data_IF_899375971545
#
_entry.id   IF_899375971545
#
_cell.length_a   1.000
_cell.length_b   1.000
_cell.length_c   1.000
_cell.angle_alpha   90.00
_cell.angle_beta   90.00
_cell.angle_gamma   90.00
#
_symmetry.space_group_name_H-M   'P 1'
#
loop_
_entity.id
_entity.type
_entity.pdbx_description
1 polymer ?
#
# COMPACT_ATOMS: atom_id res chain seq x y z
N UNK A 1 -35.47 -11.24 0.39
CA UNK A 1 -34.24 -10.32 0.49
C UNK A 1 -33.13 -11.28 0.54
N UNK A 2 -32.70 -11.93 1.37
CA UNK A 2 -31.04 -12.74 1.57
C UNK A 2 -30.40 -13.49 0.78
N UNK A 3 -31.36 -13.70 -0.45
CA UNK A 3 -31.00 -14.54 -1.79
C UNK A 3 -30.49 -13.40 -2.41
N UNK A 4 -31.14 -12.34 -2.79
CA UNK A 4 -31.04 -11.20 -3.27
C UNK A 4 -29.01 -10.78 -3.23
N UNK A 5 -29.06 -10.49 -1.70
CA UNK A 5 -28.06 -9.92 -1.44
C UNK A 5 -26.52 -10.84 -1.71
N UNK A 6 -26.78 -12.39 -1.42
CA UNK A 6 -25.84 -13.61 -2.01
C UNK A 6 -25.65 -12.91 -3.93
N UNK A 7 -26.68 -12.95 -3.95
CA UNK A 7 -26.67 -12.65 -5.47
C UNK A 7 -25.84 -11.85 -6.21
N UNK A 8 -25.76 -10.68 -5.22
CA UNK A 8 -25.15 -9.57 -6.03
C UNK A 8 -23.51 -9.52 -5.75
N UNK A 9 -23.20 -10.68 -4.28
CA UNK A 9 -21.98 -10.54 -4.72
C UNK A 9 -21.34 -11.90 -5.58
N UNK A 10 -22.00 -12.27 -6.55
CA UNK A 10 -21.40 -13.07 -7.97
C UNK A 10 -21.49 -12.16 -8.87
N UNK A 11 -22.08 -10.94 -8.33
CA UNK A 11 -22.28 -9.98 -10.01
C UNK A 11 -20.53 -9.67 -10.55
N UNK A 12 -19.97 -9.48 -9.19
CA UNK A 12 -18.52 -9.17 -9.23
C UNK A 12 -17.57 -10.01 -9.62
N UNK A 13 -17.87 -11.44 -9.31
CA UNK A 13 -17.66 -12.56 -10.21
C UNK A 13 -17.50 -12.87 -11.04
N UNK A 14 -19.02 -12.76 -11.35
CA UNK A 14 -19.32 -13.00 -13.20
C UNK A 14 -17.69 -11.88 -14.06
N UNK A 15 -18.18 -10.57 -13.48
CA UNK A 15 -17.29 -9.38 -14.70
C UNK A 15 -16.06 -9.72 -14.67
N UNK A 16 -15.54 -11.04 -13.54
CA UNK A 16 -13.98 -11.20 -13.54
C UNK A 16 -14.07 -12.58 -14.23
N UNK A 17 -14.70 -13.31 -14.54
CA UNK A 17 -14.71 -14.34 -15.49
C UNK A 17 -14.58 -15.72 -14.00
N UNK A 18 -14.60 -15.16 -13.33
CA UNK A 18 -14.23 -16.17 -11.70
C UNK A 18 -15.22 -17.05 -11.09
N UNK A 19 -16.89 -17.24 -11.80
CA UNK A 19 -17.32 -17.87 -11.76
C UNK A 19 -17.05 -19.18 -11.53
N UNK A 20 -17.55 -19.75 -10.94
CA UNK A 20 -17.52 -21.72 -11.42
C UNK A 20 -18.77 -21.94 -11.60
N UNK A 21 -19.19 -23.23 -12.36
CA UNK A 21 -20.26 -23.55 -12.91
C UNK A 21 -21.48 -23.76 -12.30
N UNK A 22 -21.55 -24.15 -10.93
CA UNK A 22 -22.87 -24.27 -9.94
C UNK A 22 -22.75 -22.64 -9.56
N UNK A 23 -22.28 -21.71 -9.52
CA UNK A 23 -22.75 -20.08 -9.44
C UNK A 23 -23.37 -19.79 -10.20
N UNK A 24 -22.52 -20.16 -11.32
CA UNK A 24 -23.19 -19.82 -12.80
C UNK A 24 -24.52 -19.90 -12.98
N UNK A 25 -24.55 -21.37 -12.87
CA UNK A 25 -26.71 -21.47 -12.78
C UNK A 25 -27.26 -21.20 -11.79
N UNK A 26 -26.46 -20.68 -10.86
CA UNK A 26 -27.39 -20.20 -9.24
C UNK A 26 -27.70 -18.81 -9.97
N UNK A 27 -26.61 -18.20 -10.13
CA UNK A 27 -26.97 -16.87 -10.88
C UNK A 27 -28.09 -16.44 -11.95
N UNK A 28 -27.85 -17.36 -12.91
CA UNK A 28 -28.33 -16.99 -14.33
C UNK A 28 -30.15 -17.51 -13.76
N UNK A 29 -30.37 -18.81 -12.93
CA UNK A 29 -31.67 -19.14 -12.64
C UNK A 29 -32.46 -18.02 -11.38
N UNK A 30 -31.48 -17.36 -10.32
CA UNK A 30 -31.87 -16.39 -10.01
C UNK A 30 -32.19 -14.98 -10.75
N UNK A 31 -31.60 -14.73 -11.60
CA UNK A 31 -31.75 -13.85 -13.23
C UNK A 31 -32.95 -13.92 -13.35
N UNK A 32 -33.08 -15.05 -13.99
CA UNK A 32 -34.46 -15.53 -14.47
C UNK A 32 -36.07 -15.14 -13.62
N UNK A 33 -35.67 -15.44 -12.08
CA UNK A 33 -36.92 -15.51 -11.37
C UNK A 33 -37.09 -14.03 -10.86
N UNK A 34 -36.07 -12.60 -10.73
CA UNK A 34 -35.68 -11.64 -9.95
C UNK A 34 -35.71 -10.66 -10.70
N UNK A 35 -36.71 -9.88 -11.02
CA UNK A 35 -36.46 -8.94 -11.85
C UNK A 35 -35.69 -7.46 -11.44
N UNK A 36 -35.47 -7.43 -10.86
CA UNK A 36 -34.91 -6.58 -9.32
C UNK A 36 -33.12 -6.43 -9.82
N UNK A 37 -33.18 -8.29 -9.18
CA UNK A 37 -31.56 -8.30 -9.62
C UNK A 37 -31.21 -8.24 -11.08
N UNK A 38 -32.12 -8.62 -11.96
CA UNK A 38 -32.37 -8.65 -13.49
C UNK A 38 -31.40 -7.08 -13.97
N UNK A 39 -32.73 -6.30 -13.46
CA UNK A 39 -32.37 -4.74 -13.57
C UNK A 39 -30.95 -4.44 -13.46
N UNK A 40 -30.76 -4.88 -12.14
CA UNK A 40 -29.36 -3.95 -11.40
C UNK A 40 -28.09 -4.76 -12.25
N UNK A 41 -28.19 -6.06 -12.74
CA UNK A 41 -27.62 -6.99 -13.44
C UNK A 41 -26.62 -6.32 -15.16
N UNK A 42 -27.97 -5.73 -15.50
CA UNK A 42 -27.65 -5.22 -16.82
C UNK A 42 -27.59 -3.78 -16.63
N UNK A 43 -28.04 -3.07 -15.42
CA UNK A 43 -27.45 -1.51 -15.39
C UNK A 43 -25.46 -1.98 -15.51
N UNK A 44 -25.17 -2.49 -14.53
CA UNK A 44 -24.00 -2.82 -14.19
C UNK A 44 -23.08 -2.83 -15.68
N UNK A 45 -23.89 -3.97 -16.48
CA UNK A 45 -23.14 -4.83 -17.63
C UNK A 45 -23.24 -3.43 -18.78
N UNK A 46 -24.42 -2.68 -19.07
CA UNK A 46 -24.46 -2.00 -19.89
C UNK A 46 -23.34 -0.66 -19.38
N UNK A 47 -22.89 -0.17 -18.28
CA UNK A 47 -21.95 0.22 -18.15
C UNK A 47 -20.83 -0.15 -18.67
N UNK A 48 -20.21 -1.28 -18.25
CA UNK A 48 -19.35 -1.99 -18.56
C UNK A 48 -18.66 -1.83 -20.22
N UNK A 49 -19.78 -2.29 -21.17
CA UNK A 49 -20.01 -1.82 -22.55
C UNK A 49 -19.62 -0.84 -22.97
N UNK A 50 -20.36 0.44 -22.37
CA UNK A 50 -19.87 1.29 -22.31
C UNK A 50 -18.43 2.06 -22.45
N UNK A 51 -18.04 1.45 -21.10
CA UNK A 51 -16.43 1.94 -20.76
C UNK A 51 -15.62 1.17 -21.93
N UNK A 52 -16.03 -0.23 -22.28
CA UNK A 52 -15.10 -1.03 -23.44
C UNK A 52 -15.29 -0.28 -24.90
N UNK A 53 -16.64 0.24 -25.36
CA UNK A 53 -16.13 1.29 -26.24
C UNK A 53 -15.58 2.49 -25.88
N UNK A 54 -14.49 2.93 -25.66
CA UNK A 54 -13.22 3.99 -25.39
C UNK A 54 -12.25 3.04 -25.93
N UNK A 55 -12.24 2.80 -27.25
CA UNK A 55 -10.77 2.67 -27.70
C UNK A 55 -9.99 3.77 -27.41
N UNK A 56 -9.11 3.34 -26.45
CA UNK A 56 -7.91 3.87 -26.09
C UNK A 56 -6.69 4.18 -27.43
N UNK A 57 -6.42 5.42 -27.97
CA UNK A 57 -5.65 5.47 -29.35
C UNK A 57 -4.50 4.84 -28.04
N UNK A 58 -3.83 3.81 -28.77
CA UNK A 58 -2.65 3.17 -28.25
C UNK A 58 -1.32 4.49 -28.85
N UNK A 59 -0.79 5.02 -27.74
CA UNK A 59 0.44 5.60 -28.03
C UNK A 59 1.19 5.30 -29.18
N UNK A 60 1.38 5.51 -30.38
CA UNK A 60 2.27 5.60 -31.49
C UNK A 60 4.11 5.08 -30.96
N UNK A 61 4.66 3.94 -31.55
CA UNK A 61 6.07 3.60 -31.33
C UNK A 61 7.08 5.07 -30.63
N UNK A 62 6.57 6.30 -31.17
CA UNK A 62 7.73 6.92 -30.66
C UNK A 62 7.46 8.07 -29.51
N UNK A 63 6.35 7.85 -29.06
CA UNK A 63 5.73 8.13 -27.70
C UNK A 63 6.60 7.56 -26.93
N UNK A 64 6.85 6.21 -26.67
CA UNK A 64 7.63 5.51 -25.70
C UNK A 64 9.39 6.35 -25.67
N UNK A 65 9.91 7.24 -26.81
CA UNK A 65 10.96 7.24 -26.76
C UNK A 65 11.49 8.81 -26.00
N UNK A 66 11.83 8.58 -24.93
CA UNK A 66 11.85 9.84 -23.87
C UNK A 66 10.70 9.22 -22.66
N UNK A 67 9.85 8.21 -22.72
CA UNK A 67 8.91 8.37 -21.73
C UNK A 67 9.74 8.21 -20.40
N UNK A 68 10.56 7.54 -20.14
CA UNK A 68 11.03 7.56 -19.05
C UNK A 68 11.89 8.52 -18.19
N UNK A 69 12.62 9.30 -19.05
CA UNK A 69 12.42 10.50 -18.49
C UNK A 69 11.73 11.40 -18.33
N UNK A 70 11.14 11.46 -18.61
CA UNK A 70 9.64 12.19 -18.73
C UNK A 70 8.67 11.88 -17.51
N UNK A 71 8.88 10.84 -17.16
CA UNK A 71 8.00 9.70 -15.89
C UNK A 71 8.95 10.25 -14.83
N UNK A 72 10.60 10.04 -15.14
CA UNK A 72 11.18 10.37 -14.17
C UNK A 72 11.30 11.81 -13.83
N UNK A 73 11.45 12.84 -14.16
CA UNK A 73 11.38 13.93 -14.09
C UNK A 73 9.43 14.81 -13.50
N UNK A 74 8.84 13.98 -14.01
CA UNK A 74 7.32 14.27 -13.42
C UNK A 74 7.75 13.58 -11.55
N UNK A 75 8.04 12.15 -11.40
CA UNK A 75 8.20 11.77 -9.84
C UNK A 75 9.15 12.45 -9.14
N UNK A 76 10.53 13.02 -9.62
CA UNK A 76 10.80 14.02 -9.32
C UNK A 76 10.43 15.76 -8.07
N UNK A 77 9.59 15.64 -9.34
CA UNK A 77 8.20 16.95 -9.36
C UNK A 77 7.43 16.84 -8.40
N UNK A 78 7.12 15.14 -8.55
CA UNK A 78 5.81 15.52 -7.79
C UNK A 78 5.96 15.25 -6.38
N UNK A 79 7.33 14.18 -6.22
CA UNK A 79 7.83 13.97 -4.80
C UNK A 79 8.29 14.90 -3.58
N UNK A 80 8.43 16.29 -4.43
CA UNK A 80 8.65 17.68 -3.76
C UNK A 80 7.31 18.01 -2.94
N UNK A 81 6.19 17.66 -3.00
CA UNK A 81 4.92 17.32 -2.69
C UNK A 81 4.77 16.45 -1.35
N UNK A 82 5.15 15.36 -1.50
CA UNK A 82 4.84 14.70 -0.60
C UNK A 82 6.03 14.88 1.17
N UNK A 83 6.07 15.80 1.46
CA UNK A 83 6.89 15.58 2.83
C UNK A 83 7.83 15.42 3.16
N UNK A 84 8.86 16.16 2.40
CA UNK A 84 10.62 16.67 3.25
C UNK A 84 10.44 16.60 4.73
N UNK A 85 10.16 15.85 5.74
CA UNK A 85 10.50 16.78 7.35
C UNK A 85 12.03 17.44 7.45
N UNK A 86 12.34 18.35 7.72
CA UNK A 86 13.24 19.30 7.77
C UNK A 86 14.46 19.19 8.22
N UNK A 87 15.19 19.26 6.98
CA UNK A 87 16.97 19.27 7.40
C UNK A 87 17.48 20.54 6.53
N UNK A 88 17.06 21.94 6.52
CA UNK A 88 17.76 22.74 6.51
C UNK A 88 19.15 22.63 7.10
N UNK A 89 20.04 22.08 6.23
CA UNK A 89 21.76 22.38 6.86
C UNK A 89 21.90 24.05 6.92
N UNK A 90 22.17 24.13 8.26
CA UNK A 90 22.61 25.57 8.87
C UNK A 90 24.16 25.47 7.69
N UNK A 91 24.11 26.89 6.55
CA UNK A 91 25.10 27.42 6.37
C UNK A 91 24.96 28.59 5.85
N UNK A 92 24.33 29.59 6.66
CA UNK A 92 24.20 31.02 6.86
C UNK A 92 24.57 32.09 7.92
N UNK A 93 25.30 31.00 9.00
CA UNK A 93 25.71 31.97 10.01
C UNK A 93 27.05 32.07 10.29
N UNK A 94 27.72 33.23 9.36
CA UNK A 94 28.72 33.44 9.48
C UNK A 94 29.39 34.68 8.64
N UNK A 95 28.04 35.34 8.81
CA UNK A 95 27.65 36.71 7.93
C UNK A 95 26.99 38.22 8.65
N UNK A 96 26.38 37.98 9.56
CA UNK A 96 25.50 38.69 10.39
C UNK A 96 26.19 39.19 11.61
N UNK A 97 27.07 39.64 12.60
CA UNK A 97 27.18 40.62 13.64
C UNK A 97 27.25 41.79 13.17
N UNK A 98 25.93 42.61 13.58
CA UNK A 98 26.25 43.61 14.47
C UNK A 98 25.09 44.31 15.09
N UNK A 99 25.25 44.72 16.33
CA UNK A 99 24.93 45.64 17.30
C UNK A 99 23.75 45.13 18.47
N UNK A 100 23.62 45.81 19.71
CA UNK A 100 22.98 45.44 20.75
C UNK A 100 21.62 45.32 21.14
N UNK A 101 20.69 45.31 19.83
CA UNK A 101 19.28 45.60 19.52
C UNK A 101 18.69 44.50 19.82
N UNK A 102 19.37 43.08 19.90
CA UNK A 102 18.72 41.22 20.38
C UNK A 102 18.39 41.69 21.87
N UNK A 103 19.20 42.38 22.41
CA UNK A 103 18.69 41.76 24.00
C UNK A 103 17.60 42.57 24.33
N UNK A 104 17.03 43.74 24.13
CA UNK A 104 15.75 44.08 24.04
C UNK A 104 14.58 43.33 23.85
N UNK A 105 14.94 42.50 22.29
CA UNK A 105 13.32 41.96 21.59
C UNK A 105 13.42 40.39 22.45
N UNK A 106 14.37 39.66 23.19
CA UNK A 106 14.86 38.71 24.13
C UNK A 106 13.99 38.75 25.60
N UNK A 107 14.27 40.22 25.88
CA UNK A 107 13.39 40.50 27.02
C UNK A 107 12.50 40.60 27.28
N UNK A 108 11.89 41.37 25.62
CA UNK A 108 10.27 41.07 25.81
C UNK A 108 9.35 39.81 25.38
N UNK A 109 9.94 39.00 24.41
CA UNK A 109 9.53 37.49 24.55
C UNK A 109 9.44 36.82 26.10
N UNK A 110 10.44 37.02 26.72
CA UNK A 110 10.32 36.23 28.34
C UNK A 110 8.98 36.76 29.12
N UNK A 111 9.02 38.31 29.08
CA UNK A 111 7.87 39.12 29.55
C UNK A 111 6.41 38.91 29.26
N UNK A 112 6.03 38.32 28.05
CA UNK A 112 4.84 37.73 27.25
C UNK A 112 4.75 36.41 27.87
N UNK A 113 5.53 35.37 27.62
CA UNK A 113 5.76 34.52 28.24
C UNK A 113 5.41 34.01 29.96
N UNK A 114 5.84 34.88 30.36
CA UNK A 114 5.06 35.12 32.02
C UNK A 114 4.25 35.23 31.75
N UNK A 115 3.64 36.78 31.50
CA UNK A 115 1.90 37.01 31.72
C UNK A 115 1.26 36.34 31.39
N UNK A 116 1.34 35.73 29.92
CA UNK A 116 0.90 34.38 29.71
C UNK A 116 0.64 33.15 30.63
N UNK A 117 1.32 32.72 31.23
CA UNK A 117 1.07 31.95 32.11
C UNK A 117 0.77 32.48 33.19
N UNK A 118 0.79 33.48 34.28
CA UNK A 118 0.43 33.86 35.13
C UNK A 118 -1.36 34.03 34.69
N UNK A 119 -1.78 34.99 34.08
CA UNK A 119 -3.22 34.76 32.77
C UNK A 119 -3.36 33.61 33.04
N UNK A 120 -2.81 32.31 32.48
CA UNK A 120 -3.39 31.26 32.00
C UNK A 120 -3.75 30.58 33.81
N UNK A 121 -3.13 31.08 34.65
CA UNK A 121 -3.12 30.04 35.97
C UNK A 121 -4.24 30.90 36.83
N UNK A 122 -4.30 32.13 36.84
CA UNK A 122 -5.62 33.05 37.13
C UNK A 122 -7.22 32.57 36.89
N UNK A 123 -6.93 32.36 35.06
CA UNK A 123 -8.28 32.35 34.57
C UNK A 123 -8.77 30.74 34.47
N UNK A 124 -7.87 29.59 34.81
CA UNK A 124 -7.72 28.10 34.69
C UNK A 124 -7.59 27.86 36.13
N UNK A 125 -8.52 28.01 37.22
CA UNK A 125 -7.50 26.98 38.18
C UNK A 125 -7.23 25.48 38.05
N UNK A 126 -6.36 24.89 38.76
CA UNK A 126 -6.45 23.61 38.68
C UNK A 126 -7.68 23.08 39.35
N UNK A 127 -8.20 22.14 38.33
CA UNK A 127 -9.41 20.89 39.01
C UNK A 127 -8.96 20.48 40.06
N UNK A 128 -9.37 20.22 41.14
CA UNK A 128 -9.00 19.56 42.33
C UNK A 128 -8.52 17.78 42.25
N UNK A 129 -7.48 17.18 42.87
CA UNK A 129 -6.94 15.84 42.15
C UNK A 129 -8.17 14.95 42.67
N UNK A 130 -8.68 14.86 41.50
CA UNK A 130 -9.87 13.49 41.46
C UNK A 130 -8.99 12.19 41.63
N UNK A 131 -9.36 11.62 42.74
CA UNK A 131 -8.84 10.01 43.44
C UNK A 131 -8.24 9.32 42.16
N UNK A 132 -6.56 9.91 41.92
CA UNK A 132 -6.19 8.24 40.89
C UNK A 132 -6.14 7.24 41.95
N UNK A 133 -6.31 6.78 43.07
CA UNK A 133 -5.94 5.90 43.81
C UNK A 133 -6.74 4.93 43.60
N UNK A 134 -8.12 4.70 42.81
CA UNK A 134 -9.18 3.81 42.77
C UNK A 134 -9.09 3.45 41.39
N UNK A 135 -8.15 3.81 40.33
CA UNK A 135 -7.87 3.30 38.87
C UNK A 135 -7.16 2.23 38.64
N UNK A 136 -5.97 2.13 39.67
CA UNK A 136 -5.34 0.95 39.22
C UNK A 136 -5.41 -0.18 39.54
N UNK A 137 -6.97 -0.70 39.41
CA UNK A 137 -7.24 -1.80 39.24
C UNK A 137 -8.49 -2.25 37.48
N UNK A 138 -8.21 -1.26 36.84
CA UNK A 138 -8.77 -1.42 35.65
C UNK A 138 -7.87 -1.53 34.61
N UNK A 139 -7.55 -2.64 34.07
CA UNK A 139 -6.73 -2.50 32.76
C UNK A 139 -7.04 -1.74 31.86
N UNK A 140 -6.31 -0.81 31.02
CA UNK A 140 -6.82 -0.05 30.09
C UNK A 140 -7.36 -0.56 28.89
N UNK A 141 -8.49 -0.01 28.21
CA UNK A 141 -9.34 -0.33 27.69
C UNK A 141 -8.75 -0.20 26.61
N UNK A 142 -7.82 -0.77 26.10
CA UNK A 142 -7.00 -0.63 24.81
C UNK A 142 -8.29 -1.21 23.80
N UNK A 143 -8.25 0.19 22.69
CA UNK A 143 -9.29 -0.28 21.58
C UNK A 143 -7.96 -1.67 20.92
N UNK A 144 -8.94 -2.90 21.34
CA UNK A 144 -9.00 -4.25 20.84
C UNK A 144 -8.73 -4.00 19.18
N UNK A 145 -7.24 -3.40 18.87
CA UNK A 145 -6.40 -3.67 17.54
C UNK A 145 -7.21 -5.37 16.79
N UNK A 146 -8.33 -5.19 15.92
CA UNK A 146 -8.61 -6.74 15.47
C UNK A 146 -7.45 -7.28 15.07
N UNK A 147 -6.76 -8.67 15.23
CA UNK A 147 -5.85 -9.16 15.30
C UNK A 147 -5.49 -9.77 13.60
N UNK A 148 -6.69 -9.21 12.47
CA UNK A 148 -6.49 -9.18 11.44
C UNK A 148 -5.91 -8.20 10.80
N UNK A 149 -6.25 -7.01 11.55
CA UNK A 149 -6.03 -5.21 10.96
C UNK A 149 -4.40 -5.18 10.62
N UNK A 150 -3.81 -6.38 11.88
CA UNK A 150 -1.75 -5.91 11.88
C UNK A 150 -1.45 -7.07 10.83
N UNK A 151 -2.03 -8.30 10.84
CA UNK A 151 -1.03 -9.00 9.36
C UNK A 151 -1.52 -8.38 8.26
N UNK A 152 -2.22 -7.74 7.82
CA UNK A 152 -2.90 -6.77 6.31
C UNK A 152 -1.66 -5.65 6.47
N UNK A 153 -1.48 -5.40 7.14
CA UNK A 153 -0.44 -3.62 7.18
C UNK A 153 0.90 -4.43 7.03
N UNK A 154 0.81 -5.60 7.68
CA UNK A 154 2.42 -6.03 7.26
C UNK A 154 2.56 -6.73 6.19
N UNK A 155 1.75 -7.58 5.66
CA UNK A 155 2.01 -7.85 4.37
C UNK A 155 1.32 -7.22 3.38
N UNK A 156 0.60 -5.91 3.52
CA UNK A 156 0.52 -4.80 2.34
C UNK A 156 2.31 -4.29 2.22
N UNK A 157 2.53 -3.83 3.30
CA UNK A 157 4.05 -3.08 3.13
C UNK A 157 5.12 -3.46 2.59
N UNK A 158 4.86 -5.53 3.39
CA UNK A 158 5.78 -6.42 2.15
C UNK A 158 5.41 -6.36 0.66
N UNK A 159 4.59 -6.43 0.34
CA UNK A 159 4.26 -6.14 -0.76
C UNK A 159 4.75 -5.49 -1.30
N UNK A 160 4.33 -4.00 -1.28
CA UNK A 160 5.30 -2.68 -1.12
C UNK A 160 6.47 -2.57 -1.89
N UNK A 161 7.52 -3.19 -1.04
CA UNK A 161 8.35 -3.17 -1.06
C UNK A 161 9.48 -4.25 -2.12
N UNK A 162 8.40 -5.24 -1.94
CA UNK A 162 9.13 -6.32 -2.88
C UNK A 162 8.70 -5.71 -4.43
N UNK A 163 7.81 -4.90 -4.66
CA UNK A 163 7.67 -4.69 -5.98
C UNK A 163 8.60 -3.53 -6.36
N UNK A 164 8.70 -2.66 -5.38
CA UNK A 164 10.26 -2.38 -5.77
C UNK A 164 11.13 -2.83 -6.44
N UNK A 165 11.44 -3.41 -5.26
CA UNK A 165 12.61 -4.29 -5.70
C UNK A 165 12.45 -5.29 -7.15
N UNK A 166 11.46 -6.22 -7.58
CA UNK A 166 11.48 -6.41 -8.79
C UNK A 166 11.24 -5.56 -10.15
N UNK A 167 10.61 -4.36 -9.76
CA UNK A 167 10.71 -3.42 -10.22
C UNK A 167 12.19 -3.30 -11.43
N UNK A 168 12.78 -2.97 -10.12
CA UNK A 168 14.41 -2.60 -10.29
C UNK A 168 14.93 -3.71 -11.06
N UNK A 169 14.77 -5.07 -11.28
CA UNK A 169 15.32 -6.37 -11.54
C UNK A 169 14.76 -6.78 -12.83
N UNK A 170 13.36 -6.01 -13.88
CA UNK A 170 12.41 -6.05 -14.71
C UNK A 170 13.16 -5.45 -15.54
N UNK A 171 13.00 -3.95 -15.31
CA UNK A 171 13.97 -2.95 -15.74
C UNK A 171 15.14 -2.52 -16.11
N UNK A 172 16.13 -3.39 -15.15
CA UNK A 172 17.56 -3.78 -15.45
C UNK A 172 17.53 -4.35 -16.90
N UNK A 173 18.37 -3.49 -17.80
CA UNK A 173 18.61 -4.59 -19.04
C UNK A 173 20.33 -4.65 -19.77
N UNK A 174 20.60 -5.84 -18.87
CA UNK A 174 21.73 -6.48 -19.23
C UNK A 174 22.79 -6.11 -20.61
N UNK A 175 21.90 -5.21 -21.25
CA UNK A 175 22.72 -5.51 -23.07
C UNK A 175 23.39 -4.27 -22.82
N UNK A 176 22.32 -3.26 -22.15
CA UNK A 176 22.62 -1.66 -22.56
C UNK A 176 23.37 -0.99 -21.09
N UNK A 177 22.66 -1.70 -19.82
CA UNK A 177 22.82 -1.01 -18.84
C UNK A 177 24.12 -1.47 -18.19
N UNK A 178 24.86 -1.02 -17.49
CA UNK A 178 26.07 -1.44 -16.66
C UNK A 178 25.51 -2.39 -15.41
N UNK A 179 26.41 -3.60 -15.14
CA UNK A 179 25.87 -4.15 -13.78
C UNK A 179 26.14 -3.44 -12.89
N UNK A 180 26.74 -2.49 -13.01
CA UNK A 180 26.85 -1.54 -11.32
C UNK A 180 25.48 -0.69 -11.16
N UNK A 181 24.63 -0.61 -11.98
CA UNK A 181 23.58 0.35 -12.38
C UNK A 181 22.13 -0.37 -11.28
N UNK A 182 22.51 -1.76 -11.42
CA UNK A 182 21.39 -2.65 -10.56
C UNK A 182 21.80 -2.90 -9.12
N UNK A 183 23.21 -2.47 -9.00
CA UNK A 183 23.49 -2.99 -7.72
C UNK A 183 23.53 -4.12 -6.88
N UNK A 184 23.53 -4.92 -7.61
CA UNK A 184 23.30 -6.46 -7.06
C UNK A 184 23.49 -6.60 -5.65
N UNK A 185 24.46 -6.62 -5.05
CA UNK A 185 24.81 -6.68 -3.47
C UNK A 185 23.73 -5.96 -2.55
N UNK A 186 23.09 -5.13 -2.99
CA UNK A 186 22.68 -4.46 -2.17
C UNK A 186 20.77 -4.78 -2.28
N UNK A 187 20.77 -5.61 -3.70
CA UNK A 187 19.18 -5.90 -4.11
C UNK A 187 19.26 -7.25 -3.16
N UNK A 188 20.38 -8.36 -3.53
CA UNK A 188 20.28 -9.21 -2.39
C UNK A 188 19.84 -9.41 -1.06
N UNK A 189 20.80 -7.81 -0.10
CA UNK A 189 20.53 -7.73 1.09
C UNK A 189 19.37 -7.10 1.05
N UNK A 190 18.55 -6.56 0.78
CA UNK A 190 17.10 -6.66 0.49
C UNK A 190 16.16 -7.28 0.74
N UNK A 191 16.67 -8.40 -0.45
CA UNK A 191 15.77 -9.22 -0.54
C UNK A 191 15.75 -10.56 0.41
N UNK A 192 17.24 -11.04 1.50
CA UNK A 192 17.24 -11.42 2.39
C UNK A 192 16.51 -10.58 3.46
N UNK A 193 16.18 -9.69 3.74
CA UNK A 193 15.70 -8.45 4.63
C UNK A 193 13.66 -9.08 4.61
N UNK A 194 13.29 -9.00 3.19
CA UNK A 194 12.16 -9.12 2.83
C UNK A 194 11.83 -11.06 3.43
N UNK A 195 12.60 -11.43 2.60
CA UNK A 195 12.43 -13.42 3.07
C UNK A 195 12.45 -13.55 5.17
N UNK A 196 13.28 -12.57 5.62
CA UNK A 196 13.16 -12.89 7.15
C UNK A 196 11.43 -12.45 7.19
N UNK A 197 10.97 -11.62 6.89
CA UNK A 197 9.59 -10.94 6.94
C UNK A 197 8.39 -11.66 6.64
N UNK A 198 8.56 -12.38 5.27
CA UNK A 198 7.45 -13.70 5.06
C UNK A 198 7.60 -14.60 6.22
N UNK A 199 8.86 -15.22 6.64
CA UNK A 199 8.49 -16.06 7.35
C UNK A 199 7.78 -16.13 9.02
N UNK A 200 7.50 -14.32 9.41
CA UNK A 200 7.24 -13.94 10.18
C UNK A 200 5.21 -14.07 9.98
N UNK A 201 4.94 -13.47 8.54
CA UNK A 201 3.61 -13.31 7.71
C UNK A 201 3.26 -14.70 7.58
N UNK A 202 3.48 -15.93 6.87
CA UNK A 202 3.16 -17.48 6.86
C UNK A 202 2.94 -18.14 8.47
N UNK A 203 3.50 -17.64 9.18
CA UNK A 203 3.20 -18.01 10.76
C UNK A 203 2.17 -17.63 11.23
N UNK A 204 1.79 -15.94 11.12
CA UNK A 204 0.47 -15.57 11.35
C UNK A 204 -0.57 -15.85 10.37
N UNK A 205 -0.13 -16.71 9.36
CA UNK A 205 -1.33 -16.72 8.17
C UNK A 205 -1.37 -18.68 8.69
N UNK A 206 -0.76 -19.04 9.61
CA UNK A 206 -0.76 -20.32 10.22
C UNK A 206 -1.52 -20.31 11.30
N UNK A 207 -2.00 -19.25 12.06
CA UNK A 207 -1.63 -18.89 13.93
C UNK A 207 -3.30 -18.83 13.43
N UNK A 208 -4.05 -17.84 12.37
CA UNK A 208 -5.50 -17.71 12.15
C UNK A 208 -6.90 -18.82 11.78
N UNK A 209 -5.56 -20.27 11.23
CA UNK A 209 -6.81 -20.94 10.78
C UNK A 209 -8.00 -21.46 11.93
N UNK A 210 -8.12 -20.34 12.85
CA UNK A 210 -9.12 -20.85 13.96
C UNK A 210 -10.21 -19.76 13.99
N UNK A 211 -10.42 -18.72 13.25
CA UNK A 211 -11.54 -17.72 13.23
C UNK A 211 -11.64 -17.61 11.40
N UNK A 212 -12.74 -17.95 10.74
CA UNK A 212 -13.13 -17.40 9.96
C UNK A 212 -13.08 -15.25 9.27
N UNK A 213 -12.23 -15.02 9.04
CA UNK A 213 -12.14 -13.87 8.74
C UNK A 213 -13.32 -13.78 7.40
N UNK A 214 -14.23 -12.52 7.69
CA UNK A 214 -14.87 -11.92 6.90
C UNK A 214 -14.64 -11.68 5.29
N UNK A 215 -13.04 -12.24 4.58
CA UNK A 215 -12.94 -12.18 3.64
C UNK A 215 -11.67 -13.13 3.15
N UNK A 216 -12.40 -14.82 3.11
CA UNK A 216 -11.73 -16.05 2.93
C UNK A 216 -10.70 -15.96 2.10
N UNK A 217 -11.36 -15.48 0.39
CA UNK A 217 -10.66 -15.19 -1.08
C UNK A 217 -9.59 -14.26 -0.57
N UNK A 218 -9.56 -13.13 -0.08
CA UNK A 218 -8.37 -12.14 -0.74
C UNK A 218 -7.41 -12.82 0.44
N UNK A 219 -8.32 -13.30 1.77
CA UNK A 219 -6.75 -13.74 2.25
C UNK A 219 -5.74 -15.02 1.52
N UNK A 220 -6.08 -16.31 0.94
CA UNK A 220 -5.58 -17.23 0.24
C UNK A 220 -5.19 -16.24 -0.93
N UNK A 221 -5.79 -15.61 -1.66
CA UNK A 221 -4.95 -14.57 -2.52
C UNK A 221 -3.68 -14.39 -2.35
N UNK A 222 -3.56 -13.24 -0.87
CA UNK A 222 -2.64 -12.83 -0.58
C UNK A 222 -1.46 -13.86 0.07
N UNK A 223 -1.73 -14.85 0.47
CA UNK A 223 -1.01 -16.03 1.12
C UNK A 223 -0.37 -16.80 -0.43
N UNK A 224 -0.99 -16.70 -1.67
CA UNK A 224 -0.57 -17.40 -2.64
C UNK A 224 0.33 -16.30 -3.30
N UNK A 225 0.06 -15.10 -3.11
CA UNK A 225 0.75 -13.67 -3.59
C UNK A 225 2.23 -14.08 -2.66
N UNK A 226 2.13 -14.13 -1.62
CA UNK A 226 2.93 -14.42 -0.51
C UNK A 226 4.01 -15.13 -0.52
N UNK A 227 3.74 -16.32 -1.22
CA UNK A 227 4.49 -17.62 -1.73
C UNK A 227 5.30 -17.49 -2.63
N UNK A 228 4.74 -16.74 -3.78
CA UNK A 228 5.39 -16.93 -5.43
C UNK A 228 6.43 -15.82 -5.06
N UNK A 229 6.09 -14.64 -3.82
CA UNK A 229 7.38 -13.43 -4.32
C UNK A 229 8.60 -14.11 -3.12
N UNK A 230 8.19 -15.08 -1.93
CA UNK A 230 9.16 -15.38 -1.32
C UNK A 230 10.05 -16.53 -2.30
N UNK A 231 9.20 -17.67 -3.27
CA UNK A 231 10.49 -17.92 -4.50
C UNK A 231 11.21 -16.81 -4.92
N UNK A 232 10.41 -15.89 -5.26
CA UNK A 232 11.07 -15.22 -6.32
C UNK A 232 12.35 -14.39 -5.31
N UNK A 233 12.32 -13.75 -4.20
CA UNK A 233 13.01 -13.53 -3.33
C UNK A 233 14.19 -13.94 -2.70
N UNK A 234 13.96 -15.65 -2.85
CA UNK A 234 15.15 -16.59 -2.60
C UNK A 234 15.64 -16.58 -3.91
N UNK A 235 15.75 -16.59 -4.97
CA UNK A 235 16.05 -16.83 -6.64
C UNK A 235 17.25 -15.55 -6.23
N UNK A 236 16.88 -13.93 -6.01
CA UNK A 236 17.49 -12.92 -6.18
C UNK A 236 18.41 -13.14 -4.77
N UNK A 237 17.88 -13.39 -3.79
CA UNK A 237 18.86 -13.53 -2.59
C UNK A 237 20.00 -14.28 -3.15
N UNK A 238 20.09 -15.21 -3.75
CA UNK A 238 20.70 -16.38 -4.11
C UNK A 238 22.23 -16.00 -5.52
N UNK A 239 21.67 -15.09 -6.36
CA UNK A 239 22.06 -14.50 -7.71
C UNK A 239 23.43 -14.28 -7.11
N UNK A 240 24.36 -14.91 -7.90
CA UNK A 240 26.16 -14.99 -7.94
C UNK A 240 25.92 -13.62 -7.95
N UNK A 241 27.57 -13.55 -7.02
CA UNK A 241 28.35 -12.40 -7.34
C UNK A 241 28.65 -11.85 -8.58
N UNK A 242 28.49 -11.80 -9.74
CA UNK A 242 29.07 -12.43 -11.37
C UNK A 242 27.97 -12.92 -12.02
N UNK A 243 26.52 -13.13 -11.47
CA UNK A 243 25.23 -14.11 -12.12
C UNK A 243 25.63 -13.64 -13.65
N UNK A 244 25.38 -14.22 -14.52
CA UNK A 244 25.35 -14.62 -16.13
C UNK A 244 24.02 -14.27 -16.71
N UNK A 245 24.19 -13.39 -17.41
CA UNK A 245 22.99 -12.90 -18.16
C UNK A 245 21.84 -13.31 -17.92
N UNK A 246 21.58 -14.64 -18.05
CA UNK A 246 21.01 -15.95 -18.51
C UNK A 246 20.10 -16.22 -16.79
N UNK A 247 20.88 -15.89 -15.96
CA UNK A 247 20.54 -16.20 -15.02
C UNK A 247 19.42 -14.85 -14.30
N UNK A 248 19.61 -14.01 -14.82
CA UNK A 248 18.93 -12.57 -14.26
C UNK A 248 17.64 -12.48 -15.19
N UNK A 249 17.87 -13.20 -16.20
CA UNK A 249 16.59 -13.26 -17.30
C UNK A 249 15.77 -14.97 -16.59
N UNK A 250 16.58 -15.54 -16.31
CA UNK A 250 15.26 -16.59 -15.44
C UNK A 250 14.56 -16.07 -14.34
N UNK A 251 15.40 -14.77 -13.22
CA UNK A 251 14.38 -14.19 -12.95
C UNK A 251 13.26 -13.80 -13.06
N UNK A 252 13.98 -13.01 -14.35
CA UNK A 252 12.81 -11.96 -15.01
C UNK A 252 11.55 -12.74 -15.67
N UNK A 253 11.64 -13.97 -15.92
CA UNK A 253 10.96 -15.02 -16.99
C UNK A 253 9.86 -15.44 -15.55
N UNK A 254 10.80 -15.41 -14.37
CA UNK A 254 9.80 -16.15 -12.89
C UNK A 254 8.65 -15.44 -12.81
N UNK A 255 9.23 -13.79 -12.36
CA UNK A 255 8.14 -12.76 -12.31
C UNK A 255 7.19 -13.10 -13.35
N UNK A 256 7.42 -12.50 -14.78
CA UNK A 256 6.58 -12.64 -15.95
C UNK A 256 5.68 -13.40 -16.15
N UNK A 257 5.86 -14.91 -16.10
CA UNK A 257 5.39 -16.17 -15.80
C UNK A 257 4.11 -16.31 -14.51
N UNK A 258 4.31 -15.83 -13.67
CA UNK A 258 3.85 -16.40 -12.69
C UNK A 258 3.14 -14.91 -12.47
N UNK A 259 3.16 -13.94 -13.73
CA UNK A 259 2.15 -12.34 -13.49
C UNK A 259 2.00 -11.98 -12.55
N UNK A 260 3.10 -11.64 -10.92
CA UNK A 260 3.54 -11.02 -10.02
C UNK A 260 3.36 -9.55 -9.88
N UNK A 261 3.68 -9.14 -10.69
CA UNK A 261 3.14 -7.62 -10.87
C UNK A 261 1.62 -7.13 -11.15
N UNK A 262 1.25 -8.30 -11.70
CA UNK A 262 -0.38 -7.83 -12.38
C UNK A 262 -1.17 -8.16 -10.73
N UNK A 263 -1.03 -9.52 -10.08
CA UNK A 263 -1.47 -9.85 -9.05
C UNK A 263 -1.54 -8.73 -7.96
N UNK A 264 -0.25 -7.78 -7.77
CA UNK A 264 -0.05 -7.11 -6.94
C UNK A 264 -0.84 -5.44 -7.38
N UNK A 265 -0.79 -5.41 -8.52
CA UNK A 265 -1.60 -4.24 -9.29
C UNK A 265 -2.91 -4.49 -8.95
N UNK A 266 -3.48 -5.44 -8.79
CA UNK A 266 -4.95 -5.90 -8.71
C UNK A 266 -5.57 -5.96 -7.42
N UNK A 267 -4.48 -6.00 -6.60
CA UNK A 267 -4.73 -5.78 -5.11
C UNK A 267 -4.53 -4.33 -4.57
N UNK A 268 -4.25 -3.55 -5.39
CA UNK A 268 -4.18 -2.02 -5.10
C UNK A 268 -5.25 -1.15 -5.19
N UNK A 269 -5.91 -1.83 -6.67
CA UNK A 269 -6.89 -1.29 -7.29
C UNK A 269 -8.60 -1.67 -6.56
N UNK A 270 -8.31 -2.85 -5.76
CA UNK A 270 -9.71 -3.01 -5.21
C UNK A 270 -9.22 -2.28 -3.60
N UNK A 271 -8.33 -2.05 -3.10
CA UNK A 271 -8.32 -1.42 -2.13
C UNK A 271 -8.83 0.35 -2.33
N UNK A 272 -8.31 0.82 -3.72
CA UNK A 272 -8.59 2.08 -3.80
C UNK A 272 -10.44 1.86 -3.56
N UNK A 273 -11.03 1.05 -4.21
CA UNK A 273 -12.26 0.91 -4.44
C UNK A 273 -12.79 0.73 -3.00
N UNK A 274 -12.01 -0.23 -2.19
CA UNK A 274 -12.88 -0.20 -0.59
C UNK A 274 -12.64 0.81 -0.17
N UNK A 275 -11.66 1.61 0.12
CA UNK A 275 -11.52 2.88 0.31
C UNK A 275 -12.31 4.27 0.15
N UNK A 276 -12.58 4.05 -1.03
CA UNK A 276 -13.60 5.12 -1.50
C UNK A 276 -15.14 5.01 -1.25
N UNK A 277 -15.34 3.76 -1.19
CA UNK A 277 -16.81 3.87 -0.77
C UNK A 277 -17.09 3.46 0.69
N UNK A 278 -16.40 3.42 1.65
CA UNK A 278 -15.95 4.33 3.21
C UNK A 278 -16.09 5.26 3.23
N UNK A 279 -15.56 5.91 2.37
CA UNK A 279 -15.68 7.62 2.53
C UNK A 279 -16.96 8.44 2.32
N UNK A 280 -17.80 7.57 1.30
CA UNK A 280 -19.04 8.00 0.56
C UNK A 280 -20.49 7.73 1.18
N UNK A 281 -20.06 7.34 2.61
CA UNK A 281 -21.38 6.60 3.53
C UNK A 281 -21.07 7.31 5.09
N UNK A 282 -20.38 8.84 5.06
CA UNK A 282 -20.72 9.71 5.91
C UNK A 282 -20.57 11.07 5.44
#
# INVERSE_FOLDING_TARGET
MTKCKKIRELFDEEFYEELNKEQETLLENHLQECPACRAEYNDMTSMLLFMKKRARVEPGPGFWDGYQVRLMDRMEKEEVLVSKPGKKRVTFFHALIPGPRWAYQAVAAVVLVVIGIFLGRELFPPAPPTNLAKRMGQPPVVAKLEPGSELMNHTQDFIERSKVLLLAIINFDPETEDTYVLNLPYQQEVSKKLLRRVGWIKKEFATVNGLPPLHHKRYRQLKELVTDLEIILLQVANLESGADISTIELVKNGVKIKGVLFKMQLTDIRQFINKKNKSTTL
#
